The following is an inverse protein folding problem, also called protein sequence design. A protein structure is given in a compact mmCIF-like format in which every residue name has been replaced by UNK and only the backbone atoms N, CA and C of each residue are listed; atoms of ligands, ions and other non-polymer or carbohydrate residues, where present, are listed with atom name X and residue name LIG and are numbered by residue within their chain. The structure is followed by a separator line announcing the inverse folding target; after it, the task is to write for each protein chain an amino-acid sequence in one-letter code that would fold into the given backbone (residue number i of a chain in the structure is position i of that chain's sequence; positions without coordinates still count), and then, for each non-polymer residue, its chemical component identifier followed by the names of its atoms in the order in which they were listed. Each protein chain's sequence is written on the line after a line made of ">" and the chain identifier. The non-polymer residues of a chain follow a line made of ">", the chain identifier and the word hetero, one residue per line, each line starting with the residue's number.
data_IF_122011752136
#
_entry.id   IF_122011752136
#
_cell.length_a   1.000
_cell.length_b   1.000
_cell.length_c   1.000
_cell.angle_alpha   90.00
_cell.angle_beta   90.00
_cell.angle_gamma   90.00
#
_symmetry.space_group_name_H-M   'P 1'
#
loop_
_entity.id
_entity.type
_entity.pdbx_description
1 polymer ?
#
# COMPACT_ATOMS: atom_id res chain seq x y z
N UNK A 1 17.59 8.09 -4.13
CA UNK A 1 17.44 8.45 -5.73
C UNK A 1 16.06 8.51 -5.80
N UNK A 2 15.53 10.11 -5.32
CA UNK A 2 14.05 10.11 -4.98
C UNK A 2 13.36 10.32 -6.60
N UNK A 3 14.23 10.38 -7.46
CA UNK A 3 13.69 10.56 -9.12
C UNK A 3 12.51 9.48 -9.34
N UNK A 4 13.01 7.90 -9.03
CA UNK A 4 12.09 7.11 -9.16
C UNK A 4 10.47 7.20 -8.54
N UNK A 5 10.47 7.84 -7.87
CA UNK A 5 8.98 8.23 -7.21
C UNK A 5 8.53 9.73 -7.89
N UNK A 6 8.90 10.28 -8.39
CA UNK A 6 8.66 11.70 -9.54
C UNK A 6 6.97 11.63 -10.06
N UNK A 7 6.63 10.35 -10.53
CA UNK A 7 5.65 9.82 -10.98
C UNK A 7 4.62 10.21 -9.85
N UNK A 8 4.37 9.95 -8.64
CA UNK A 8 3.27 9.99 -7.56
C UNK A 8 2.92 11.58 -7.91
N UNK A 9 3.87 12.54 -8.28
CA UNK A 9 3.15 13.95 -8.24
C UNK A 9 1.82 13.89 -9.20
N UNK A 10 1.37 12.97 -9.74
CA UNK A 10 0.68 13.11 -11.16
C UNK A 10 -0.49 12.39 -10.44
N UNK A 11 -0.47 11.74 -8.98
CA UNK A 11 -1.61 11.25 -8.47
C UNK A 11 -2.12 12.33 -7.41
N UNK A 12 -2.99 13.06 -7.88
CA UNK A 12 -4.07 14.49 -7.20
C UNK A 12 -5.18 13.94 -7.10
N UNK A 13 -5.75 14.36 -6.13
CA UNK A 13 -7.20 14.29 -5.93
C UNK A 13 -7.62 15.43 -4.88
N UNK A 14 -8.05 16.50 -5.82
CA UNK A 14 -8.45 18.04 -4.70
C UNK A 14 -6.83 18.59 -5.40
N UNK A 15 -6.39 19.32 -4.37
CA UNK A 15 -5.58 20.25 -4.12
C UNK A 15 -4.13 19.54 -3.36
N UNK A 16 -4.01 17.90 -3.09
CA UNK A 16 -3.31 17.24 -2.60
C UNK A 16 -2.25 16.56 -3.26
N UNK A 17 -1.19 15.98 -3.46
CA UNK A 17 -0.91 14.76 -3.61
C UNK A 17 -1.48 13.78 -3.11
N UNK A 18 -1.85 12.02 -3.25
CA UNK A 18 -2.20 11.63 -2.69
C UNK A 18 -1.33 10.17 -3.05
N UNK A 19 -0.80 9.51 -1.83
CA UNK A 19 -0.25 8.20 -1.86
C UNK A 19 -1.38 7.24 -2.98
N UNK A 20 -1.01 6.32 -3.97
CA UNK A 20 -2.26 5.55 -4.02
C UNK A 20 -2.69 4.28 -3.93
N UNK A 21 -3.78 3.85 -2.96
CA UNK A 21 -3.87 2.91 -2.39
C UNK A 21 -3.44 1.56 -2.88
N UNK A 22 -3.43 1.29 -4.58
CA UNK A 22 -2.91 0.50 -5.13
C UNK A 22 -1.52 0.32 -4.90
N UNK A 23 -0.42 1.60 -4.68
CA UNK A 23 0.90 0.96 -4.28
C UNK A 23 1.31 0.91 -2.77
N UNK A 24 0.14 1.24 -1.94
CA UNK A 24 0.01 0.51 -0.76
C UNK A 24 0.61 -0.96 -1.02
N UNK A 25 -0.81 -1.62 -1.62
CA UNK A 25 -0.90 -3.09 -1.87
C UNK A 25 0.50 -3.45 -2.16
N UNK A 26 0.86 -2.88 -3.35
CA UNK A 26 2.49 -3.23 -4.00
C UNK A 26 3.38 -3.28 -3.46
N UNK A 27 3.15 -2.43 -2.38
CA UNK A 27 4.42 -2.50 -0.81
C UNK A 27 4.42 -3.80 -0.13
N UNK A 28 2.85 -4.18 0.48
CA UNK A 28 2.24 -5.51 0.71
C UNK A 28 2.82 -6.72 0.06
N UNK A 29 3.16 -6.67 -1.10
CA UNK A 29 3.14 -7.52 -2.22
C UNK A 29 4.68 -7.93 -2.11
N UNK A 30 5.62 -6.68 -2.44
CA UNK A 30 7.12 -6.29 -2.27
C UNK A 30 7.43 -6.98 -1.14
N UNK A 31 7.16 -6.49 0.34
CA UNK A 31 7.85 -7.17 1.39
C UNK A 31 7.09 -8.50 1.59
N UNK A 32 6.12 -9.27 1.10
CA UNK A 32 5.97 -10.76 1.57
C UNK A 32 6.97 -11.51 0.65
N UNK A 33 7.10 -10.56 -0.87
CA UNK A 33 8.41 -12.14 -1.58
C UNK A 33 9.35 -11.50 -0.85
N UNK A 34 9.69 -10.38 -0.34
CA UNK A 34 11.20 -10.34 0.36
C UNK A 34 11.38 -11.00 1.25
N UNK A 35 10.02 -11.32 2.45
CA UNK A 35 10.53 -12.72 3.66
C UNK A 35 9.60 -13.98 2.82
N UNK A 36 9.15 -14.25 2.18
CA UNK A 36 9.70 -15.82 1.09
C UNK A 36 10.31 -16.24 0.57
N UNK A 37 10.78 -15.22 -0.70
CA UNK A 37 11.99 -15.71 -1.59
C UNK A 37 13.52 -15.76 -0.94
N UNK A 38 13.29 -15.52 0.44
CA UNK A 38 14.89 -15.78 1.30
C UNK A 38 14.63 -17.05 1.35
N UNK A 39 14.22 -18.09 1.16
CA UNK A 39 13.88 -19.78 1.73
C UNK A 39 13.76 -20.61 0.32
N UNK A 40 14.93 -20.40 0.06
CA UNK A 40 15.14 -21.99 -1.12
C UNK A 40 14.40 -22.36 -2.63
N UNK A 41 13.18 -21.86 -2.42
CA UNK A 41 12.03 -22.28 -3.07
C UNK A 41 11.75 -20.87 -3.84
N UNK A 42 12.27 -21.27 -5.65
CA UNK A 42 12.17 -20.10 -6.67
C UNK A 42 10.55 -20.16 -7.32
N UNK A 43 9.52 -21.16 -6.36
CA UNK A 43 8.37 -20.85 -7.29
C UNK A 43 7.66 -19.49 -6.37
N UNK A 44 6.78 -18.47 -7.65
CA UNK A 44 6.08 -17.29 -7.32
C UNK A 44 5.11 -17.87 -6.77
N UNK A 45 4.97 -18.21 -5.10
CA UNK A 45 3.77 -17.81 -4.47
C UNK A 45 2.90 -16.95 -4.76
N UNK A 46 1.87 -17.53 -5.24
CA UNK A 46 0.44 -16.53 -5.75
C UNK A 46 -0.05 -16.03 -4.23
N UNK A 47 -0.11 -14.88 -4.03
CA UNK A 47 -0.32 -14.01 -3.01
C UNK A 47 -2.28 -13.64 -3.41
N UNK A 48 -2.89 -14.18 -2.39
CA UNK A 48 -4.14 -13.06 -2.78
C UNK A 48 -4.11 -12.14 -1.22
N UNK A 49 -4.26 -10.62 -1.58
CA UNK A 49 -4.48 -9.94 -0.49
C UNK A 49 -6.45 -9.64 -0.44
N UNK A 50 -6.89 -10.14 1.15
CA UNK A 50 -8.02 -10.51 1.62
C UNK A 50 -8.34 -9.44 2.41
N UNK A 51 -9.72 -9.00 2.66
CA UNK A 51 -10.45 -8.43 3.67
C UNK A 51 -9.87 -7.03 3.97
N UNK A 52 -9.47 -6.23 2.29
CA UNK A 52 -8.41 -5.16 2.69
C UNK A 52 -9.67 -3.70 2.81
N UNK A 53 -8.62 -2.89 3.96
CA UNK A 53 -9.21 -1.81 4.20
C UNK A 53 -8.50 -0.92 4.15
N UNK A 54 -8.72 0.44 3.41
CA UNK A 54 -8.38 2.03 3.54
C UNK A 54 -8.91 2.21 4.46
N UNK A 55 -8.17 2.45 5.76
CA UNK A 55 -8.52 3.89 6.80
C UNK A 55 -8.17 4.59 6.61
N UNK A 56 -7.32 5.41 5.87
CA UNK A 56 -6.77 6.66 5.75
C UNK A 56 -5.90 7.00 4.70
N UNK A 57 -6.13 8.28 3.61
CA UNK A 57 -5.67 8.47 2.64
C UNK A 57 -4.14 8.96 3.54
N UNK A 58 -3.08 8.47 2.35
CA UNK A 58 -1.66 9.04 2.75
C UNK A 58 -2.06 10.10 2.02
N UNK A 59 -1.62 11.74 2.25
CA UNK A 59 -1.14 13.05 1.45
C UNK A 59 0.01 13.20 1.33
N UNK A 60 1.06 13.47 0.80
CA UNK A 60 1.98 13.27 0.29
C UNK A 60 2.10 15.13 0.10
N UNK A 61 3.65 15.78 1.00
CA UNK A 61 3.31 17.11 1.11
C UNK A 61 5.12 17.45 0.19
N UNK A 62 5.15 18.58 -0.55
CA UNK A 62 6.29 18.69 -1.49
C UNK A 62 7.65 18.92 -0.13
N UNK A 63 7.73 19.33 0.70
CA UNK A 63 8.71 19.67 1.80
C UNK A 63 9.25 18.89 2.78
N UNK A 64 8.54 17.68 2.62
CA UNK A 64 8.72 16.44 3.94
C UNK A 64 9.31 14.87 3.32
N UNK A 65 9.64 14.70 3.97
CA UNK A 65 9.98 13.45 3.54
C UNK A 65 8.49 12.78 4.41
N UNK A 66 8.34 11.24 3.98
CA UNK A 66 7.04 10.27 4.62
C UNK A 66 7.86 9.32 4.20
N UNK A 67 8.36 8.59 5.64
CA UNK A 67 8.17 6.98 6.34
C UNK A 67 7.20 6.57 5.79
N UNK A 68 7.39 5.00 5.20
CA UNK A 68 5.72 4.30 5.04
C UNK A 68 6.57 2.87 5.38
N UNK A 69 5.79 2.11 6.18
CA UNK A 69 5.92 1.07 7.14
C UNK A 69 4.98 -0.32 7.02
N UNK A 70 5.75 -0.88 6.92
CA UNK A 70 4.81 -2.16 6.56
C UNK A 70 4.97 -3.70 7.69
N UNK A 71 3.71 -3.93 8.27
CA UNK A 71 4.02 -5.09 9.06
C UNK A 71 3.15 -5.86 8.41
N UNK A 72 4.19 -7.47 8.41
CA UNK A 72 3.74 -8.57 7.83
C UNK A 72 3.50 -9.59 9.41
N UNK A 73 2.48 -10.34 9.71
CA UNK A 73 2.58 -11.45 11.01
C UNK A 73 1.96 -12.44 10.09
N UNK A 74 3.16 -12.93 9.81
CA UNK A 74 2.98 -14.72 8.85
C UNK A 74 1.87 -15.13 9.68
N UNK A 75 2.38 -15.25 11.17
CA UNK A 75 1.09 -16.33 12.19
C UNK A 75 0.01 -16.38 11.89
N UNK A 76 -1.10 -14.75 11.86
CA UNK A 76 -1.75 -14.61 11.94
C UNK A 76 -2.35 -14.18 10.33
N UNK A 77 -1.52 -14.22 9.13
CA UNK A 77 -1.89 -13.91 8.19
C UNK A 77 -2.33 -12.61 8.16
N UNK A 78 -1.95 -11.73 8.71
CA UNK A 78 -2.38 -10.35 8.23
C UNK A 78 -1.26 -9.02 8.04
N UNK A 79 -1.73 -8.17 7.29
CA UNK A 79 -0.74 -6.69 7.16
C UNK A 79 -1.32 -5.73 7.57
N UNK A 80 -0.38 -4.65 8.05
CA UNK A 80 -0.65 -3.34 8.02
C UNK A 80 0.59 -2.30 7.58
N UNK A 81 -0.28 -0.78 6.91
CA UNK A 81 0.70 -0.55 6.70
C UNK A 81 0.24 0.88 7.25
N UNK A 82 1.35 1.62 7.64
CA UNK A 82 1.54 2.94 8.37
C UNK A 82 2.50 4.03 7.86
N UNK A 83 2.24 5.14 7.94
CA UNK A 83 3.43 6.16 7.76
C UNK A 83 3.45 7.40 9.11
N UNK A 84 4.60 7.90 8.87
CA UNK A 84 4.96 8.62 9.40
C UNK A 84 6.26 9.60 8.92
N UNK A 85 5.74 11.08 9.30
CA UNK A 85 6.54 12.30 8.90
C UNK A 85 7.88 12.40 9.10
N UNK A 86 8.52 12.23 8.69
CA UNK A 86 10.61 12.56 8.99
C UNK A 86 10.50 13.53 10.51
N UNK A 87 9.61 14.18 9.90
CA UNK A 87 10.09 15.73 10.74
C UNK A 87 9.61 14.90 12.32
N UNK A 88 8.83 13.96 12.15
CA UNK A 88 8.40 13.52 13.72
C UNK A 88 9.62 12.17 14.11
N UNK A 89 10.47 11.49 13.26
CA UNK A 89 11.39 11.09 13.89
C UNK A 89 12.02 10.96 15.29
N UNK A 90 12.20 11.77 15.56
CA UNK A 90 12.75 12.46 16.74
C UNK A 90 14.88 12.60 16.60
N UNK A 91 15.03 12.90 17.57
CA UNK A 91 17.03 12.95 17.12
C UNK A 91 17.54 11.75 17.03
N UNK A 92 16.93 10.99 17.28
CA UNK A 92 17.47 9.31 16.74
C UNK A 92 17.40 8.52 15.85
N UNK A 93 16.76 9.79 14.65
CA UNK A 93 16.21 9.16 13.02
C UNK A 93 17.88 9.12 12.36
N UNK A 94 18.76 8.34 12.78
CA UNK A 94 19.70 7.83 12.25
C UNK A 94 20.01 6.15 12.68
N UNK A 95 18.44 5.82 12.90
CA UNK A 95 18.23 4.94 12.88
C UNK A 95 17.71 3.78 11.60
N UNK A 96 18.09 3.20 10.67
CA UNK A 96 17.18 3.19 9.53
C UNK A 96 15.73 2.54 10.04
N UNK A 97 15.29 2.03 10.89
CA UNK A 97 14.54 1.00 11.33
C UNK A 97 13.76 1.67 12.50
N UNK A 98 12.78 2.96 12.30
CA UNK A 98 12.39 3.49 12.89
C UNK A 98 11.62 2.47 14.50
N UNK A 99 11.65 1.40 14.35
CA UNK A 99 11.89 0.80 15.88
C UNK A 99 12.83 -0.62 15.41
N UNK A 100 13.85 -0.73 15.96
CA UNK A 100 14.91 -1.94 15.86
C UNK A 100 13.85 -3.25 16.09
N UNK A 101 14.67 -3.53 15.02
CA UNK A 101 13.70 -5.46 14.74
C UNK A 101 13.71 -5.62 16.44
N UNK A 102 14.99 -5.06 17.30
CA UNK A 102 14.79 -5.37 18.67
C UNK A 102 13.28 -4.81 19.50
N UNK A 103 12.94 -3.52 18.99
CA UNK A 103 11.86 -3.01 20.20
C UNK A 103 10.74 -3.64 19.61
N UNK A 104 10.53 -3.84 18.01
CA UNK A 104 9.19 -5.23 17.89
C UNK A 104 9.45 -6.50 18.74
N UNK A 105 10.50 -6.88 18.88
CA UNK A 105 10.95 -8.26 19.21
C UNK A 105 10.44 -8.04 20.95
N UNK A 106 11.16 -7.11 21.35
CA UNK A 106 11.05 -6.79 22.98
C UNK A 106 9.40 -6.16 23.06
N UNK A 107 8.52 -5.61 21.97
CA UNK A 107 7.21 -5.50 22.07
C UNK A 107 6.27 -6.59 22.13
N UNK A 108 6.72 -8.56 21.63
CA UNK A 108 6.11 -9.49 21.33
C UNK A 108 6.33 -9.83 23.14
N UNK A 109 7.58 -9.76 23.75
CA UNK A 109 7.48 -10.01 25.10
C UNK A 109 7.09 -9.04 26.00
N UNK A 110 6.84 -7.52 25.76
CA UNK A 110 6.06 -6.81 26.48
C UNK A 110 5.25 -6.08 25.65
N UNK A 111 3.45 -5.98 26.42
CA UNK A 111 2.97 -5.03 25.77
C UNK A 111 3.35 -3.49 25.71
N UNK A 112 4.15 -3.04 27.00
CA UNK A 112 3.67 -1.89 27.33
C UNK A 112 4.70 -1.19 26.32
N UNK A 113 5.70 -2.14 25.87
CA UNK A 113 7.23 -1.07 24.94
C UNK A 113 6.13 -0.42 23.91
N UNK A 114 4.67 -0.88 23.75
CA UNK A 114 4.23 -0.56 22.66
C UNK A 114 3.48 0.79 22.84
N UNK A 115 2.61 0.90 23.83
CA UNK A 115 2.60 1.76 24.79
C UNK A 115 3.36 3.02 25.21
N UNK A 116 4.80 2.96 25.22
CA UNK A 116 5.24 3.80 25.27
C UNK A 116 6.25 4.05 23.69
N UNK A 117 6.20 3.94 22.67
CA UNK A 117 6.28 4.59 21.68
C UNK A 117 5.16 4.68 20.82
N UNK A 118 4.57 6.12 21.45
CA UNK A 118 3.17 6.36 21.21
C UNK A 118 2.78 5.94 19.60
N UNK A 119 1.69 4.78 19.49
CA UNK A 119 0.57 5.01 18.52
C UNK A 119 0.04 6.17 18.34
N UNK A 120 0.32 7.17 18.24
CA UNK A 120 0.42 8.61 17.76
C UNK A 120 1.39 9.36 16.74
N UNK A 121 2.45 8.93 16.99
CA UNK A 121 3.91 9.11 16.06
C UNK A 121 3.48 8.72 14.06
N UNK A 122 2.57 7.22 14.35
CA UNK A 122 2.27 6.59 13.25
C UNK A 122 0.35 6.87 12.39
N UNK A 123 0.72 6.75 11.32
CA UNK A 123 -0.42 6.67 11.36
C UNK A 123 -0.89 5.44 10.54
N UNK A 124 -2.06 4.49 10.31
CA UNK A 124 -2.64 3.43 10.03
C UNK A 124 -3.03 3.96 8.60
N UNK A 125 -3.14 3.10 7.64
CA UNK A 125 -3.32 3.60 5.93
C UNK A 125 -4.10 2.50 5.48
N UNK A 126 -3.78 1.36 6.09
CA UNK A 126 -4.43 -0.34 5.24
C UNK A 126 -4.12 -0.60 6.04
N UNK A 127 -5.24 -1.81 6.04
CA UNK A 127 -4.66 -3.41 6.41
C UNK A 127 -5.44 -4.49 5.95
N UNK A 128 -5.05 -5.61 6.14
CA UNK A 128 -5.97 -7.06 5.35
C UNK A 128 -5.32 -7.94 6.01
N UNK A 129 -5.36 -9.09 5.40
CA UNK A 129 -5.33 -10.24 5.34
C UNK A 129 -4.72 -10.78 4.16
N UNK A 130 -3.59 -11.63 3.99
CA UNK A 130 -2.72 -12.30 3.22
C UNK A 130 -3.09 -13.77 2.55
N UNK A 131 -3.37 -14.57 1.94
CA UNK A 131 -4.05 -15.79 1.66
C UNK A 131 -2.41 -15.95 0.41
N UNK A 132 -1.92 -17.33 0.98
CA UNK A 132 -0.70 -17.85 0.44
C UNK A 132 -1.29 -19.48 -0.54
N UNK A 133 -2.95 -19.74 -0.82
CA UNK A 133 -2.96 -20.99 -0.59
C UNK A 133 -2.31 -21.31 -2.83
N UNK A 134 -1.40 -22.43 -2.28
CA UNK A 134 -0.28 -22.63 -3.73
C UNK A 134 -1.04 -23.74 -4.08
N UNK A 135 -2.32 -23.96 -3.82
CA UNK A 135 -3.19 -24.88 -4.71
C UNK A 135 -3.68 -23.77 -5.38
N UNK A 136 -3.51 -24.49 -7.12
CA UNK A 136 -4.08 -23.68 -8.13
C UNK A 136 -4.98 -24.34 -8.27
N UNK A 137 -6.10 -23.06 -7.52
CA UNK A 137 -7.40 -22.65 -7.72
C UNK A 137 -7.13 -21.64 -8.82
N UNK A 138 -7.13 -22.20 -10.16
CA UNK A 138 -6.93 -20.95 -11.07
C UNK A 138 -8.25 -19.85 -10.53
N UNK A 139 -7.57 -18.84 -9.96
CA UNK A 139 -8.82 -17.76 -9.41
C UNK A 139 -9.00 -17.42 -10.98
N UNK A 140 -10.30 -18.03 -11.16
CA UNK A 140 -11.13 -17.90 -12.34
C UNK A 140 -10.87 -16.35 -12.77
N UNK A 141 -9.71 -15.49 -13.63
CA UNK A 141 -10.55 -14.28 -13.97
C UNK A 141 -12.25 -14.80 -14.71
N UNK A 142 -12.72 -14.42 -13.67
CA UNK A 142 -13.71 -14.10 -14.15
C UNK A 142 -14.07 -12.88 -15.16
N UNK A 143 -13.15 -12.88 -16.42
CA UNK A 143 -13.78 -12.26 -17.71
C UNK A 143 -14.95 -13.18 -17.39
N UNK A 144 -16.01 -13.24 -17.35
CA UNK A 144 -17.05 -13.67 -18.20
C UNK A 144 -17.58 -12.99 -19.41
N UNK A 145 -16.81 -13.34 -20.03
CA UNK A 145 -17.00 -13.01 -21.47
C UNK A 145 -18.62 -13.62 -22.06
N UNK A 146 -19.04 -13.98 -21.32
CA UNK A 146 -20.87 -14.46 -21.06
C UNK A 146 -21.70 -13.67 -20.38
N UNK A 147 -21.17 -12.11 -19.59
CA UNK A 147 -22.03 -11.06 -18.90
C UNK A 147 -21.89 -10.06 -20.34
N UNK A 148 -21.29 -10.06 -20.89
CA UNK A 148 -21.00 -8.78 -21.89
C UNK A 148 -22.13 -8.61 -22.89
N UNK A 149 -22.99 -9.94 -23.02
CA UNK A 149 -23.81 -10.11 -24.16
C UNK A 149 -25.71 -8.76 -23.62
N UNK A 150 -25.68 -8.66 -22.75
CA UNK A 150 -27.03 -7.90 -21.99
C UNK A 150 -26.88 -6.09 -21.25
N UNK A 151 -25.94 -6.08 -21.91
CA UNK A 151 -25.36 -4.52 -21.27
C UNK A 151 -25.01 -3.81 -22.58
N UNK A 152 -25.83 -2.78 -22.97
CA UNK A 152 -25.41 -1.57 -24.10
C UNK A 152 -24.63 -0.93 -23.25
N UNK A 153 -22.97 -1.45 -23.36
CA UNK A 153 -22.00 -0.71 -22.93
C UNK A 153 -21.59 0.44 -24.26
N UNK A 154 -21.92 1.54 -23.42
CA UNK A 154 -20.78 3.02 -24.29
C UNK A 154 -19.60 3.16 -23.90
N UNK A 155 -18.66 2.62 -25.35
CA UNK A 155 -17.37 3.05 -25.52
C UNK A 155 -17.33 4.92 -25.41
N UNK A 156 -16.38 4.96 -24.20
CA UNK A 156 -15.94 6.34 -23.47
C UNK A 156 -14.52 6.47 -23.86
N UNK A 157 -14.06 7.46 -24.84
CA UNK A 157 -12.84 7.68 -24.95
C UNK A 157 -12.10 8.43 -23.76
N UNK A 158 -10.85 7.86 -23.47
CA UNK A 158 -10.20 8.09 -22.51
C UNK A 158 -10.22 9.41 -22.21
N UNK A 159 -10.41 10.73 -22.52
CA UNK A 159 -9.81 12.02 -22.41
C UNK A 159 -11.37 12.58 -21.67
N UNK A 160 -12.24 11.63 -22.40
CA UNK A 160 -13.82 12.35 -21.69
C UNK A 160 -13.95 11.29 -20.40
N UNK A 161 -13.18 10.55 -20.30
CA UNK A 161 -13.44 10.07 -18.76
C UNK A 161 -12.24 10.69 -17.39
N UNK A 162 -11.01 11.02 -17.94
CA UNK A 162 -10.15 12.00 -17.54
C UNK A 162 -10.71 12.98 -17.13
N UNK A 163 -11.47 13.67 -18.29
CA UNK A 163 -12.13 15.17 -18.00
C UNK A 163 -13.71 15.18 -16.78
N UNK A 164 -14.14 14.19 -17.09
CA UNK A 164 -15.31 13.56 -15.96
C UNK A 164 -14.95 13.89 -15.05
N UNK A 165 -13.65 12.84 -14.14
CA UNK A 165 -13.10 12.49 -13.45
C UNK A 165 -12.46 13.74 -12.76
N UNK A 166 -11.69 14.53 -13.65
CA UNK A 166 -11.72 16.11 -13.21
C UNK A 166 -12.68 17.06 -12.59
N UNK A 167 -13.88 16.91 -13.08
CA UNK A 167 -15.13 17.48 -12.21
C UNK A 167 -15.09 17.64 -11.05
N UNK A 168 -14.39 15.96 -10.56
CA UNK A 168 -14.71 15.59 -9.36
C UNK A 168 -13.50 15.92 -8.28
N UNK A 169 -12.62 16.20 -8.94
CA UNK A 169 -11.52 16.63 -8.02
C UNK A 169 -10.66 15.61 -8.51
N UNK A 170 -10.51 14.57 -9.24
CA UNK A 170 -9.46 13.57 -10.03
C UNK A 170 -8.63 14.78 -10.61
N UNK A 171 -7.18 14.90 -10.53
CA UNK A 171 -6.51 15.43 -11.05
C UNK A 171 -5.31 14.94 -11.70
N UNK A 172 -5.83 13.82 -12.18
CA UNK A 172 -4.86 12.68 -12.34
C UNK A 172 -3.56 13.44 -13.81
N UNK A 173 -2.46 13.17 -13.55
CA UNK A 173 -1.17 13.55 -14.81
C UNK A 173 -1.27 12.35 -15.73
N UNK A 174 -0.28 12.48 -16.38
CA UNK A 174 0.43 11.68 -17.46
C UNK A 174 0.61 10.36 -17.30
N UNK A 175 1.22 10.00 -16.06
CA UNK A 175 1.80 8.84 -15.95
C UNK A 175 0.17 7.94 -14.92
N UNK A 176 -1.07 8.71 -14.84
CA UNK A 176 -2.27 8.26 -14.12
C UNK A 176 -3.20 7.40 -15.39
N UNK A 177 -2.71 8.86 -16.44
CA UNK A 177 -3.94 8.65 -17.70
C UNK A 177 -3.24 7.57 -18.44
N UNK A 178 -3.90 6.30 -18.16
CA UNK A 178 -3.70 4.94 -19.52
C UNK A 178 -5.18 4.78 -19.54
#
# INVERSE_FOLDING_TARGET
>A
NLSQYAFLKDHKIQDGILFPAVALLEIVAAGYRQLFLSTDNKEQSLITLEEIKFVKALVLTQHELTEIFTQIDMLKREWSIYSRPWSSAGPDCMRPSGMASNDFIDSLLDQQTLSQHSLNEFTLHAHGRINMDNTQQKSTTILTTNMIRDTTWSTHDASSVYSHLSTRGYQYGPLFQN
#
